data_IF_338430303346
#
_entry.id   IF_338430303346
#
_cell.length_a   1.000
_cell.length_b   1.000
_cell.length_c   1.000
_cell.angle_alpha   90.00
_cell.angle_beta   90.00
_cell.angle_gamma   90.00
#
_symmetry.space_group_name_H-M   'P 1'
#
loop_
_entity.id
_entity.type
_entity.pdbx_description
1 polymer ?
#
# COMPACT_ATOMS: atom_id res chain seq x y z
N UNK A 1 -2.18 -17.70 -19.07
CA UNK A 1 -3.45 -17.00 -18.94
C UNK A 1 -3.18 -16.63 -17.65
N UNK A 2 -2.65 -17.34 -16.33
CA UNK A 2 -1.63 -16.52 -15.61
C UNK A 2 -0.65 -15.47 -16.01
N UNK A 3 -0.08 -15.49 -17.15
CA UNK A 3 0.62 -14.39 -17.73
C UNK A 3 0.19 -12.93 -18.32
N UNK A 4 -1.22 -13.15 -18.60
CA UNK A 4 -2.00 -12.32 -19.10
C UNK A 4 -2.65 -11.21 -17.81
N UNK A 5 -2.92 -12.05 -16.71
CA UNK A 5 -3.39 -11.71 -15.72
C UNK A 5 -2.18 -10.85 -14.92
N UNK A 6 -0.88 -11.02 -14.55
CA UNK A 6 0.24 -10.52 -14.61
C UNK A 6 0.22 -9.27 -15.14
N UNK A 7 0.66 -9.47 -16.12
CA UNK A 7 0.99 -8.15 -16.90
C UNK A 7 0.23 -7.07 -17.32
N UNK A 8 -1.34 -7.21 -17.43
CA UNK A 8 -2.88 -6.15 -17.33
C UNK A 8 -3.03 -5.88 -16.16
N UNK A 9 -3.16 -7.31 -14.99
CA UNK A 9 -4.01 -6.80 -13.67
C UNK A 9 -3.15 -6.61 -12.58
N UNK A 10 -1.93 -7.43 -12.56
CA UNK A 10 -0.97 -7.00 -11.71
C UNK A 10 0.26 -5.83 -11.73
N UNK A 11 0.34 -5.51 -13.39
CA UNK A 11 0.89 -4.72 -13.74
C UNK A 11 0.90 -3.16 -13.22
N UNK A 12 -0.78 -3.22 -13.06
CA UNK A 12 -1.10 -1.52 -13.12
C UNK A 12 -2.43 -1.30 -12.40
N UNK A 13 -4.14 -2.13 -12.67
CA UNK A 13 -5.03 -2.42 -11.97
C UNK A 13 -4.90 -2.66 -11.03
N UNK A 14 -4.51 -4.10 -10.21
CA UNK A 14 -4.23 -3.97 -9.11
C UNK A 14 -3.73 -3.10 -8.27
N UNK A 15 -2.44 -2.41 -8.66
CA UNK A 15 -2.01 -1.71 -7.70
C UNK A 15 -2.27 -0.46 -8.05
N UNK A 16 -2.69 0.26 -8.72
CA UNK A 16 -3.52 1.54 -9.00
C UNK A 16 -4.67 1.36 -8.26
N UNK A 17 -5.87 0.95 -8.22
CA UNK A 17 -6.88 0.62 -7.41
C UNK A 17 -7.05 0.56 -5.79
N UNK A 18 -6.57 -0.32 -5.50
CA UNK A 18 -6.12 -0.52 -3.97
C UNK A 18 -5.21 0.69 -3.47
N UNK A 19 -3.89 1.44 -4.12
CA UNK A 19 -3.47 2.46 -3.75
C UNK A 19 -4.31 3.96 -3.57
N UNK A 20 -5.30 3.87 -4.24
CA UNK A 20 -6.20 4.93 -4.32
C UNK A 20 -7.34 4.69 -2.69
N UNK A 21 -7.55 3.54 -2.65
CA UNK A 21 -8.27 3.03 -1.42
C UNK A 21 -7.03 3.66 -0.37
N UNK A 22 -5.70 3.26 -0.22
CA UNK A 22 -5.09 3.31 0.64
C UNK A 22 -4.65 5.09 1.19
N UNK A 23 -4.90 5.90 -0.01
CA UNK A 23 -4.62 7.65 0.17
C UNK A 23 -6.24 7.81 0.81
N UNK A 24 -7.05 7.00 0.61
CA UNK A 24 -8.37 7.98 0.65
C UNK A 24 -9.14 7.30 2.66
N UNK A 25 -7.92 5.70 2.52
CA UNK A 25 -8.20 5.15 3.68
C UNK A 25 -6.94 6.01 4.56
N UNK A 26 -5.87 6.54 4.53
CA UNK A 26 -4.75 7.17 5.07
C UNK A 26 -5.48 8.48 5.79
N UNK A 27 -6.03 9.68 4.74
CA UNK A 27 -6.84 10.13 5.09
C UNK A 27 -8.23 10.72 5.64
N UNK A 28 -8.57 9.10 6.23
CA UNK A 28 -9.98 9.12 6.86
C UNK A 28 -9.58 8.70 8.01
N UNK A 29 -8.38 7.94 8.62
CA UNK A 29 -7.99 7.39 9.69
C UNK A 29 -7.23 8.35 10.33
N UNK A 30 -6.82 9.38 9.63
CA UNK A 30 -5.30 10.34 10.48
C UNK A 30 -5.70 11.89 9.95
N UNK A 31 -5.72 12.42 8.89
CA UNK A 31 -6.01 13.93 8.80
C UNK A 31 -6.95 14.35 9.13
N UNK A 32 -8.29 13.51 8.96
CA UNK A 32 -9.79 13.62 9.10
C UNK A 32 -9.89 14.10 10.12
N UNK A 33 -9.50 13.31 11.34
CA UNK A 33 -9.65 13.72 12.89
C UNK A 33 -8.38 14.83 13.03
N UNK A 34 -7.46 15.19 12.64
CA UNK A 34 -6.75 16.84 12.52
C UNK A 34 -7.83 17.69 12.20
N UNK A 35 -8.32 17.68 11.02
CA UNK A 35 -9.50 18.57 10.26
C UNK A 35 -10.48 19.19 11.14
N UNK A 36 -11.06 18.26 12.11
CA UNK A 36 -12.54 18.67 12.75
C UNK A 36 -12.44 18.89 14.41
N UNK A 37 -11.14 19.03 14.57
CA UNK A 37 -10.67 19.00 16.03
C UNK A 37 -11.06 17.95 17.15
N UNK A 38 -11.36 16.99 16.22
CA UNK A 38 -11.95 16.22 16.84
C UNK A 38 -11.00 14.77 17.26
N UNK A 39 -9.72 15.62 17.41
CA UNK A 39 -9.00 15.05 18.15
C UNK A 39 -8.51 15.90 19.99
N UNK A 40 -8.97 17.13 19.80
CA UNK A 40 -9.46 17.33 21.54
C UNK A 40 -10.38 16.64 22.12
N UNK A 41 -11.65 16.22 21.20
CA UNK A 41 -12.54 15.50 21.93
C UNK A 41 -11.87 13.73 22.66
N UNK A 42 -11.47 13.24 21.48
CA UNK A 42 -10.25 12.24 21.65
C UNK A 42 -9.29 12.07 22.73
N UNK A 43 -8.74 13.58 23.15
CA UNK A 43 -7.48 13.63 23.69
C UNK A 43 -8.44 14.20 25.03
N UNK A 44 -9.48 14.65 25.38
CA UNK A 44 -9.96 13.83 26.60
C UNK A 44 -10.87 12.64 27.22
N UNK A 45 -10.65 11.72 26.38
CA UNK A 45 -10.96 10.56 27.11
C UNK A 45 -9.18 9.90 27.32
N UNK A 46 -9.49 8.84 28.24
CA UNK A 46 -8.62 8.38 29.12
C UNK A 46 -7.61 7.82 28.36
N UNK A 47 -7.58 7.67 27.21
CA UNK A 47 -6.48 6.74 26.24
C UNK A 47 -5.37 7.90 25.68
N UNK A 48 -4.17 7.85 25.65
CA UNK A 48 -2.95 8.76 25.40
C UNK A 48 -3.24 8.54 23.77
N UNK A 49 -2.58 9.69 23.05
CA UNK A 49 -2.50 9.90 21.35
C UNK A 49 -1.43 8.67 21.16
N UNK A 50 -0.69 7.80 21.65
CA UNK A 50 0.10 6.64 21.28
C UNK A 50 -0.93 5.28 21.34
N UNK A 51 -2.02 5.02 21.77
CA UNK A 51 -2.94 4.30 21.41
C UNK A 51 -3.55 4.45 20.80
N UNK A 52 -4.68 5.80 20.75
CA UNK A 52 -4.85 6.04 19.47
C UNK A 52 -4.59 5.41 18.22
N UNK A 53 -3.30 6.40 18.01
CA UNK A 53 -2.60 6.05 16.27
C UNK A 53 -2.50 4.42 16.62
N UNK A 54 -1.83 3.98 16.96
CA UNK A 54 -1.78 2.19 17.43
C UNK A 54 -3.34 1.77 16.79
N UNK A 55 -4.28 2.18 17.25
CA UNK A 55 -5.28 1.65 17.08
C UNK A 55 -6.22 1.68 15.37
N UNK A 56 -5.60 3.19 14.93
CA UNK A 56 -5.69 3.61 13.47
C UNK A 56 -4.53 2.34 12.80
N UNK A 57 -3.20 2.46 12.64
CA UNK A 57 -2.06 1.46 12.54
C UNK A 57 -3.00 -0.32 12.24
N UNK A 58 -3.54 -0.44 13.43
CA UNK A 58 -4.11 -1.84 13.32
C UNK A 58 -5.52 -1.29 12.27
N UNK A 59 -6.15 -0.60 12.47
CA UNK A 59 -7.49 -0.82 11.55
C UNK A 59 -7.01 -0.66 9.77
N UNK A 60 -5.84 -0.15 9.46
CA UNK A 60 -5.27 0.25 8.37
C UNK A 60 -4.55 -1.14 7.96
N UNK A 61 -4.28 -1.82 8.39
CA UNK A 61 -3.34 -3.09 8.38
C UNK A 61 -4.71 -4.22 8.23
N UNK A 62 -6.08 -3.94 8.61
CA UNK A 62 -6.61 -4.91 8.73
C UNK A 62 -8.41 -4.36 7.47
N UNK A 63 -8.09 -3.13 6.97
CA UNK A 63 -8.66 -2.99 6.28
C UNK A 63 -8.16 -3.10 4.83
N UNK A 64 -6.62 -2.92 4.89
CA UNK A 64 -5.69 -3.82 3.23
C UNK A 64 -6.02 -5.33 3.28
N UNK A 65 -6.04 -5.75 4.57
CA UNK A 65 -5.78 -7.29 4.47
C UNK A 65 -7.57 -7.62 4.56
N UNK A 66 -8.60 -6.69 4.42
CA UNK A 66 -9.99 -7.44 4.02
C UNK A 66 -9.85 -7.15 2.40
N UNK A 67 -9.82 -5.85 1.85
CA UNK A 67 -9.60 -5.51 0.62
C UNK A 67 -9.05 -6.59 -0.46
N UNK A 68 -7.56 -6.95 0.21
CA UNK A 68 -6.90 -8.03 -0.66
C UNK A 68 -7.59 -9.62 -0.68
N UNK A 69 -7.90 -10.02 0.48
CA UNK A 69 -9.14 -11.17 0.76
C UNK A 69 -10.26 -10.87 -0.13
N UNK A 70 -10.96 -9.84 -0.39
CA UNK A 70 -12.14 -9.95 -1.12
C UNK A 70 -11.52 -9.70 -2.86
N UNK A 71 -10.51 -9.17 -3.22
CA UNK A 71 -9.68 -9.12 -4.55
C UNK A 71 -9.26 -10.76 -4.83
N UNK A 72 -8.57 -11.17 -3.60
CA UNK A 72 -8.41 -12.89 -4.02
C UNK A 72 -9.26 -13.75 -4.35
N UNK A 73 -10.74 -13.50 -3.55
CA UNK A 73 -11.55 -14.13 -3.95
C UNK A 73 -12.39 -13.75 -5.21
N UNK A 74 -12.30 -12.36 -5.61
CA UNK A 74 -13.07 -12.25 -6.43
C UNK A 74 -12.62 -12.62 -7.64
N UNK A 75 -11.31 -12.37 -8.22
CA UNK A 75 -10.24 -12.72 -9.23
C UNK A 75 -11.07 -14.65 -9.08
N UNK A 76 -10.36 -15.47 -8.21
CA UNK A 76 -10.81 -16.80 -8.05
C UNK A 76 -11.83 -17.18 -8.32
N UNK A 77 -13.29 -16.81 -8.17
CA UNK A 77 -14.46 -16.44 -8.27
C UNK A 77 -14.99 -16.05 -10.23
N UNK A 78 -14.25 -15.05 -10.69
CA UNK A 78 -14.00 -14.50 -11.79
C UNK A 78 -13.26 -15.74 -13.05
N UNK A 79 -12.60 -16.46 -12.36
CA UNK A 79 -11.60 -17.01 -13.19
C UNK A 79 -12.49 -19.20 -13.74
N UNK A 80 -13.08 -19.28 -11.96
CA UNK A 80 -13.68 -20.49 -12.15
C UNK A 80 -15.30 -19.78 -13.10
N UNK A 81 -15.99 -18.88 -13.36
CA UNK A 81 -17.52 -19.03 -14.17
C UNK A 81 -17.03 -18.35 -15.46
N UNK A 82 -16.00 -17.37 -15.56
CA UNK A 82 -16.10 -16.80 -16.86
C UNK A 82 -14.94 -17.37 -17.63
N UNK A 83 -13.96 -18.63 -16.94
CA UNK A 83 -12.52 -18.72 -17.77
C UNK A 83 -12.97 -20.18 -18.05
N UNK A 84 -13.48 -21.15 -17.19
CA UNK A 84 -13.45 -22.79 -17.26
C UNK A 84 -12.22 -23.31 -16.90
N UNK A 85 -11.34 -22.53 -16.18
CA UNK A 85 -9.85 -23.18 -16.30
C UNK A 85 -9.58 -22.80 -14.76
N UNK A 86 -8.76 -24.20 -14.12
CA UNK A 86 -7.76 -23.91 -13.50
C UNK A 86 -6.99 -23.41 -13.15
N UNK A 87 -7.16 -22.74 -12.05
CA UNK A 87 -5.86 -21.47 -11.42
C UNK A 87 -5.00 -22.20 -10.76
N UNK A 88 -3.66 -22.31 -10.58
CA UNK A 88 -2.82 -22.58 -9.49
C UNK A 88 -3.04 -22.37 -8.62
N UNK A 89 -3.56 -22.74 -7.26
CA UNK A 89 -3.93 -21.75 -6.27
C UNK A 89 -2.91 -21.23 -5.76
N UNK A 90 -1.89 -21.99 -5.23
CA UNK A 90 -0.50 -22.19 -4.88
C UNK A 90 0.53 -20.66 -5.43
N UNK A 91 0.54 -20.61 -6.76
CA UNK A 91 1.17 -20.01 -7.41
C UNK A 91 -0.02 -18.00 -7.11
N UNK A 92 -0.87 -18.64 -7.50
CA UNK A 92 -1.71 -16.96 -7.12
C UNK A 92 -1.74 -16.71 -5.48
N UNK A 93 -1.78 -17.23 -4.47
CA UNK A 93 -1.43 -16.64 -3.35
C UNK A 93 -0.17 -16.35 -2.89
N UNK A 94 0.92 -16.92 -3.26
CA UNK A 94 1.86 -16.06 -3.41
C UNK A 94 2.41 -14.80 -3.94
N UNK A 95 1.33 -14.29 -5.39
CA UNK A 95 1.54 -13.28 -5.88
C UNK A 95 0.47 -12.38 -5.02
N UNK A 96 -0.51 -12.71 -4.54
CA UNK A 96 -1.16 -11.95 -3.78
C UNK A 96 -0.44 -11.86 -2.74
N UNK A 97 0.29 -12.08 -1.87
CA UNK A 97 0.78 -12.21 -0.60
C UNK A 97 1.93 -11.21 -0.95
N UNK A 98 3.07 -11.08 -1.87
CA UNK A 98 3.46 -10.19 -2.64
C UNK A 98 2.47 -8.66 -2.67
N UNK A 99 1.89 -8.42 -3.53
CA UNK A 99 0.98 -7.41 -4.31
C UNK A 99 0.19 -7.05 -2.27
N UNK A 100 -0.07 -7.67 -1.52
CA UNK A 100 -0.05 -7.39 -0.23
C UNK A 100 0.99 -6.25 0.59
N UNK A 101 1.83 -6.91 0.09
CA UNK A 101 3.11 -6.03 0.61
C UNK A 101 3.49 -5.08 0.27
N UNK A 102 3.09 -5.28 -1.07
CA UNK A 102 3.69 -3.49 -1.69
C UNK A 102 2.30 -2.86 -1.24
N UNK A 103 1.18 -3.07 -0.84
CA UNK A 103 -0.28 -2.44 -0.87
C UNK A 103 0.17 -1.12 0.65
N UNK A 104 0.79 -2.81 1.50
CA UNK A 104 1.38 -1.97 2.62
C UNK A 104 1.98 -1.05 2.91
N UNK A 105 3.57 -1.22 1.49
CA UNK A 105 4.60 0.10 1.91
C UNK A 105 4.19 1.42 1.30
N UNK A 106 3.35 1.21 -0.02
CA UNK A 106 2.34 2.51 -0.64
C UNK A 106 1.61 3.14 0.15
N UNK A 107 0.59 2.51 1.00
CA UNK A 107 -0.07 2.94 1.91
C UNK A 107 0.35 3.53 3.15
N UNK A 108 1.45 2.97 3.70
CA UNK A 108 2.50 3.51 5.32
C UNK A 108 2.83 4.27 4.73
N UNK A 109 3.72 4.68 3.35
CA UNK A 109 4.07 5.96 2.94
C UNK A 109 3.21 7.10 2.97
N UNK A 110 1.59 6.69 2.35
CA UNK A 110 0.68 7.63 2.79
C UNK A 110 0.42 7.78 3.63
N UNK A 111 0.44 7.28 5.34
CA UNK A 111 0.18 7.11 6.43
C UNK A 111 1.26 8.30 6.93
N UNK A 112 2.21 7.38 6.99
CA UNK A 112 3.71 8.65 7.40
C UNK A 112 3.01 9.94 7.24
N UNK A 113 3.46 10.30 5.75
CA UNK A 113 2.71 11.59 5.43
C UNK A 113 1.72 12.17 5.94
N UNK A 114 0.42 11.50 6.44
CA UNK A 114 -0.75 11.97 6.90
C UNK A 114 -0.10 12.75 8.10
N UNK A 115 0.92 11.66 9.15
CA UNK A 115 1.61 11.90 10.80
C UNK A 115 2.36 13.07 10.98
N UNK A 116 3.22 13.38 9.26
CA UNK A 116 4.61 14.45 9.26
C UNK A 116 3.45 15.63 9.72
N UNK A 117 2.77 16.08 8.63
CA UNK A 117 2.19 17.28 7.88
C UNK A 117 1.17 17.81 8.72
N UNK A 118 1.02 18.53 9.25
CA UNK A 118 -0.16 19.34 10.00
C UNK A 118 -1.34 19.65 9.01
N UNK A 119 -1.29 20.38 7.99
CA UNK A 119 -2.34 20.88 6.74
C UNK A 119 -1.93 19.53 5.98
N UNK A 120 -3.80 19.22 5.72
CA UNK A 120 -4.25 18.24 4.71
C UNK A 120 -3.46 18.49 3.22
N UNK A 121 -3.65 19.13 2.96
CA UNK A 121 -3.07 19.68 1.50
C UNK A 121 -1.74 18.92 1.53
N UNK A 122 -0.25 19.05 2.47
CA UNK A 122 0.77 18.73 2.17
C UNK A 122 1.09 17.14 3.20
N UNK A 123 0.39 16.60 3.61
CA UNK A 123 -0.04 15.68 4.13
C UNK A 123 -0.81 14.55 3.09
N UNK A 124 -2.15 14.83 2.59
CA UNK A 124 -2.16 13.69 1.16
C UNK A 124 -1.59 14.03 0.14
N UNK A 125 -1.16 15.35 0.15
CA UNK A 125 -0.41 16.01 -1.01
C UNK A 125 0.55 15.08 -1.40
N UNK A 126 1.79 14.96 -0.39
CA UNK A 126 3.18 14.16 -0.47
C UNK A 126 3.25 13.28 -0.60
N UNK A 127 2.24 12.26 0.13
CA UNK A 127 2.34 11.01 0.54
C UNK A 127 1.71 10.14 -0.98
N UNK A 128 0.36 11.04 -1.31
CA UNK A 128 -0.19 10.46 -2.53
C UNK A 128 0.77 11.24 -3.92
N UNK A 129 1.41 11.83 -3.82
CA UNK A 129 2.23 12.44 -4.86
C UNK A 129 3.41 11.60 -5.10
N UNK A 130 4.23 11.59 -3.92
CA UNK A 130 5.56 10.50 -4.09
C UNK A 130 4.87 9.10 -4.90
N UNK A 131 3.80 8.43 -4.36
CA UNK A 131 3.14 7.14 -4.70
C UNK A 131 3.00 7.06 -6.02
N UNK A 132 2.38 8.22 -6.44
CA UNK A 132 2.10 8.04 -7.62
C UNK A 132 2.76 8.54 -8.77
N UNK A 133 4.03 9.50 -8.22
CA UNK A 133 5.16 9.23 -9.17
C UNK A 133 6.12 8.51 -9.33
N UNK A 134 6.10 7.35 -8.23
CA UNK A 134 6.63 5.95 -8.53
C UNK A 134 5.84 4.86 -9.64
N UNK A 135 4.73 4.97 -9.40
CA UNK A 135 3.53 4.57 -10.40
C UNK A 135 4.06 5.12 -11.87
N UNK A 136 4.37 6.24 -11.77
CA UNK A 136 4.56 7.11 -13.40
C UNK A 136 5.92 6.44 -13.80
N UNK A 137 6.78 6.49 -12.85
CA UNK A 137 8.03 6.16 -13.34
C UNK A 137 7.85 4.53 -13.44
N UNK A 138 7.35 3.88 -12.67
CA UNK A 138 7.14 2.41 -13.48
C UNK A 138 6.33 2.19 -14.65
N UNK A 139 5.28 3.00 -14.84
CA UNK A 139 4.90 2.52 -16.42
C UNK A 139 5.65 3.25 -17.40
N UNK A 140 6.43 4.35 -17.69
CA UNK A 140 7.11 4.87 -18.27
C UNK A 140 8.53 3.93 -18.64
N UNK A 141 8.27 3.04 -17.56
CA UNK A 141 9.78 2.42 -18.23
C UNK A 141 9.28 0.58 -18.44
N UNK A 142 8.12 0.38 -18.52
CA UNK A 142 7.84 -0.65 -18.52
C UNK A 142 7.48 -0.48 -20.41
N UNK A 143 6.91 1.02 -20.71
CA UNK A 143 6.94 0.89 -22.25
C UNK A 143 7.98 0.78 -23.40
N UNK A 144 9.22 1.39 -22.40
CA UNK A 144 10.11 1.80 -23.26
C UNK A 144 11.30 1.38 -22.78
N UNK A 145 12.33 0.80 -23.64
CA UNK A 145 13.75 -0.22 -23.08
C UNK A 145 14.73 0.98 -22.53
N UNK A 146 14.66 2.27 -23.29
CA UNK A 146 15.53 3.21 -22.95
C UNK A 146 15.18 3.49 -21.70
N UNK A 147 14.01 3.76 -21.24
CA UNK A 147 13.95 3.71 -19.63
C UNK A 147 13.58 3.10 -18.49
N UNK A 148 14.39 1.73 -18.80
CA UNK A 148 14.46 0.75 -17.92
C UNK A 148 15.50 1.37 -16.77
N UNK A 149 16.28 1.82 -17.03
CA UNK A 149 17.36 2.72 -15.51
C UNK A 149 16.25 3.54 -14.80
N UNK A 150 15.44 3.53 -14.87
CA UNK A 150 13.79 4.62 -14.44
C UNK A 150 13.32 3.44 -13.05
N UNK A 151 13.34 2.35 -13.49
CA UNK A 151 12.96 1.36 -12.61
C UNK A 151 13.91 1.16 -11.01
N UNK A 152 15.11 1.30 -11.19
CA UNK A 152 15.86 1.92 -9.92
C UNK A 152 15.37 2.91 -9.14
N UNK A 153 14.70 4.12 -9.63
CA UNK A 153 14.17 4.71 -9.03
C UNK A 153 12.79 4.10 -7.69
N UNK A 154 12.49 3.36 -8.16
CA UNK A 154 10.99 2.63 -7.69
C UNK A 154 10.91 1.45 -6.52
N UNK A 155 10.72 1.93 -5.82
CA UNK A 155 10.09 0.48 -4.74
C UNK A 155 9.61 -0.43 -5.26
N UNK A 156 8.94 0.14 -6.38
CA UNK A 156 8.03 -0.74 -6.85
C UNK A 156 8.92 -1.85 -8.08
N UNK A 157 9.85 -1.76 -8.19
CA UNK A 157 10.42 -3.03 -9.47
C UNK A 157 11.42 -3.81 -8.60
N UNK A 158 10.52 -3.71 -6.85
CA UNK A 158 10.99 -5.15 -5.76
C UNK A 158 9.65 -5.95 -5.73
N UNK A 159 8.26 -5.91 -6.24
CA UNK A 159 7.86 -6.65 -6.35
C UNK A 159 7.66 -6.77 -7.95
N UNK A 160 8.12 -8.01 -8.46
CA UNK A 160 8.15 -8.79 -9.87
C UNK A 160 7.46 -10.12 -9.40
N UNK A 161 5.70 -9.73 -10.19
CA UNK A 161 5.24 -10.99 -10.22
C UNK A 161 5.51 -12.44 -11.30
N UNK A 162 6.61 -11.96 -11.89
CA UNK A 162 7.29 -13.35 -13.11
C UNK A 162 7.89 -13.79 -12.12
N UNK A 163 8.97 -13.40 -11.29
CA UNK A 163 9.58 -13.91 -10.36
C UNK A 163 9.38 -14.51 -9.25
N UNK A 164 8.22 -14.26 -9.12
CA UNK A 164 7.04 -14.68 -7.66
C UNK A 164 6.46 -16.40 -8.38
N UNK A 165 6.31 -15.87 -9.49
CA UNK A 165 5.71 -17.41 -9.76
C UNK A 165 6.27 -18.00 -10.27
N UNK A 166 7.54 -17.59 -10.58
CA UNK A 166 8.48 -18.69 -10.95
C UNK A 166 9.15 -19.31 -9.78
N UNK A 167 8.81 -19.60 -8.49
CA UNK A 167 9.87 -19.57 -7.12
C UNK A 167 11.02 -18.79 -7.04
N UNK A 168 11.28 -18.02 -7.52
CA UNK A 168 12.31 -17.14 -7.59
C UNK A 168 12.88 -16.51 -6.42
N UNK A 169 14.02 -17.11 -5.86
CA UNK A 169 14.16 -16.16 -4.19
C UNK A 169 14.69 -14.80 -4.06
N UNK A 170 14.86 -14.55 -5.34
CA UNK A 170 15.23 -12.66 -5.44
C UNK A 170 13.77 -12.13 -5.28
N UNK A 171 12.71 -12.81 -5.98
CA UNK A 171 11.23 -11.92 -5.95
C UNK A 171 10.74 -11.60 -4.49
N UNK A 172 10.86 -13.29 -3.73
CA UNK A 172 10.61 -13.37 -2.68
C UNK A 172 11.16 -12.02 -1.24
N UNK A 173 12.75 -12.06 -1.75
CA UNK A 173 13.21 -11.12 -0.93
C UNK A 173 13.13 -9.78 -1.34
N UNK A 174 12.97 -9.57 -2.61
CA UNK A 174 12.23 -7.85 -2.79
C UNK A 174 10.97 -8.00 -1.75
N UNK A 175 9.92 -8.45 -2.65
CA UNK A 175 8.55 -8.53 -0.70
C UNK A 175 9.25 -8.43 0.33
N UNK A 176 9.43 -9.08 0.64
CA UNK A 176 10.24 -8.91 2.33
C UNK A 176 10.83 -7.54 2.79
N UNK A 177 11.58 -7.26 1.91
CA UNK A 177 11.96 -5.59 1.74
C UNK A 177 11.32 -4.29 1.96
N UNK A 178 9.67 -4.56 1.09
CA UNK A 178 8.99 -3.97 1.07
C UNK A 178 8.06 -4.01 1.84
N UNK A 179 7.86 -5.25 2.61
CA UNK A 179 7.08 -5.52 3.98
C UNK A 179 7.90 -4.62 5.16
N UNK A 180 9.05 -4.75 4.82
CA UNK A 180 10.21 -4.06 6.09
C UNK A 180 9.98 -2.55 6.34
N UNK A 181 10.04 -2.45 4.98
CA UNK A 181 10.75 -0.77 4.86
C UNK A 181 9.20 0.12 4.54
N UNK A 182 7.71 -0.49 4.16
CA UNK A 182 6.63 -0.33 4.79
C UNK A 182 6.03 -0.19 5.88
N UNK A 183 6.42 -1.56 6.95
CA UNK A 183 6.40 -1.58 8.50
C UNK A 183 7.05 -0.55 9.15
N UNK A 184 8.45 -0.02 8.85
CA UNK A 184 9.49 0.91 9.18
C UNK A 184 8.70 2.31 9.44
N UNK A 185 7.85 2.81 7.95
CA UNK A 185 7.25 4.15 7.46
C UNK A 185 5.54 3.74 8.44
N UNK A 186 5.44 3.18 9.10
CA UNK A 186 4.24 2.99 10.38
C UNK A 186 4.79 3.01 11.44
N UNK A 187 6.18 2.70 12.10
CA UNK A 187 6.20 2.63 13.07
C UNK A 187 7.06 4.64 12.97
N UNK A 188 8.22 4.33 12.17
CA UNK A 188 8.08 6.14 11.88
C UNK A 188 6.72 7.00 12.30
N UNK A 189 5.90 7.31 11.72
CA UNK A 189 4.86 7.58 11.78
C UNK A 189 4.00 7.62 12.75
N UNK A 190 4.23 6.58 13.55
CA UNK A 190 3.83 6.75 14.71
C UNK A 190 5.22 7.64 16.24
N UNK A 191 5.76 7.16 15.79
CA UNK A 191 7.01 8.03 16.27
C UNK A 191 6.84 9.54 16.41
N UNK A 192 6.95 9.76 15.23
CA UNK A 192 6.76 11.36 14.35
C UNK A 192 5.50 12.32 15.46
N UNK A 193 4.04 11.42 15.31
CA UNK A 193 3.02 11.81 15.40
C UNK A 193 2.78 12.16 17.16
N UNK A 194 3.97 11.05 17.82
CA UNK A 194 3.75 11.00 18.88
C UNK A 194 4.46 12.82 19.70
N UNK A 195 5.65 12.70 19.15
CA UNK A 195 6.47 13.92 19.45
C UNK A 195 6.10 15.02 19.11
N UNK A 196 5.04 15.03 18.14
CA UNK A 196 4.10 16.34 17.91
C UNK A 196 3.23 16.60 18.84
N UNK A 197 3.64 18.56 18.86
CA UNK A 197 2.89 19.69 19.27
C UNK A 197 1.67 19.54 18.49
N UNK A 198 0.67 18.98 18.80
CA UNK A 198 -0.71 19.91 18.31
C UNK A 198 -1.41 21.27 18.79
N UNK A 199 -1.29 21.74 17.66
CA UNK A 199 -1.52 23.19 17.49
C UNK A 199 -3.05 23.13 18.18
N UNK A 200 -3.56 23.22 19.20
CA UNK A 200 -4.60 23.65 20.13
C UNK A 200 -5.72 24.80 19.82
#
# INVERSE_FOLDING_TARGET
MLDFLINYLYGFILILIPFVFSILLSYTLVARYMDQGSMAYLLNTKYGRKAILQTQIVVFVLEHLILMTYTTALLLFCSTILMQESLDFWRFLYLNIGLFCLHIFLGSLCFFSACVFNEIRYSIGCGAGIGFLFLLIQMLSDVNEDFNFLNYLTPLRLFSPERIVEYEGTGFIGVLILFVVGFGFLMLGKICFSKRDLPL
#
